data_IF_059514199408
#
_entry.id   IF_059514199408
#
_cell.length_a   1.000
_cell.length_b   1.000
_cell.length_c   1.000
_cell.angle_alpha   90.00
_cell.angle_beta   90.00
_cell.angle_gamma   90.00
#
_symmetry.space_group_name_H-M   'P 1'
#
loop_
_entity.id
_entity.type
_entity.pdbx_description
1 polymer ?
#
# COMPACT_ATOMS: atom_id res chain seq x y z
N UNK A 1 -27.30 -19.09 -2.19
CA UNK A 1 -26.84 -19.87 -1.36
C UNK A 1 -25.27 -18.94 -0.46
N UNK A 2 -25.59 -19.28 0.61
CA UNK A 2 -24.47 -18.67 1.65
C UNK A 2 -23.25 -19.52 1.22
N UNK A 3 -22.10 -18.55 0.95
CA UNK A 3 -20.34 -19.26 0.83
C UNK A 3 -19.83 -19.03 2.25
N UNK A 4 -19.31 -20.22 2.27
CA UNK A 4 -18.41 -20.77 3.19
C UNK A 4 -16.94 -21.01 3.03
N UNK A 5 -16.03 -20.69 4.07
CA UNK A 5 -14.59 -21.03 3.99
C UNK A 5 -14.36 -22.19 4.77
N UNK A 6 -13.86 -23.44 4.38
CA UNK A 6 -12.77 -24.36 5.66
C UNK A 6 -10.98 -24.16 5.46
N UNK A 7 -11.11 -23.71 6.33
CA UNK A 7 -9.40 -23.31 6.89
C UNK A 7 -9.22 -24.58 7.94
N UNK A 8 -8.25 -25.31 7.76
CA UNK A 8 -7.69 -26.31 8.46
C UNK A 8 -8.66 -26.75 9.67
N UNK A 9 -9.75 -27.12 8.95
CA UNK A 9 -11.08 -27.42 9.79
C UNK A 9 -11.81 -26.55 10.43
N UNK A 10 -11.69 -25.44 10.70
CA UNK A 10 -12.34 -23.92 10.85
C UNK A 10 -13.14 -23.64 10.36
N UNK A 11 -14.53 -23.40 10.54
CA UNK A 11 -14.99 -22.53 9.63
C UNK A 11 -14.97 -21.46 9.60
N UNK A 12 -15.33 -20.55 8.19
CA UNK A 12 -15.59 -18.77 8.14
C UNK A 12 -16.52 -18.50 7.29
N UNK A 13 -17.81 -17.96 8.25
CA UNK A 13 -18.83 -17.15 7.52
C UNK A 13 -18.36 -16.10 6.13
N UNK A 14 -19.49 -15.78 5.55
CA UNK A 14 -19.32 -14.31 4.83
C UNK A 14 -19.81 -13.54 5.83
N UNK A 15 -18.91 -12.64 5.83
CA UNK A 15 -19.25 -11.22 6.72
C UNK A 15 -19.40 -9.97 5.88
N UNK A 16 -20.42 -9.10 5.74
CA UNK A 16 -21.06 -8.28 4.71
C UNK A 16 -20.55 -7.05 6.01
N UNK A 17 -19.87 -5.87 5.35
CA UNK A 17 -19.69 -4.92 5.97
C UNK A 17 -20.83 -4.16 6.15
N UNK A 18 -20.88 -3.47 7.33
CA UNK A 18 -22.37 -2.82 7.83
C UNK A 18 -22.36 -1.23 7.11
N UNK A 19 -21.34 -0.76 6.80
CA UNK A 19 -21.10 0.53 5.88
C UNK A 19 -19.84 0.37 5.40
N UNK A 20 -19.91 1.31 4.00
CA UNK A 20 -18.89 1.44 2.77
C UNK A 20 -17.76 1.60 3.61
N UNK A 21 -17.04 2.40 5.02
CA UNK A 21 -16.30 3.11 5.52
C UNK A 21 -15.67 2.14 6.12
N UNK A 22 -16.32 0.60 6.45
CA UNK A 22 -15.38 0.03 6.94
C UNK A 22 -14.89 -1.41 6.13
N UNK A 23 -15.51 -1.41 4.32
CA UNK A 23 -15.09 -1.53 3.70
C UNK A 23 -13.72 -0.74 2.85
N UNK A 24 -13.71 0.73 3.10
CA UNK A 24 -12.96 1.93 2.62
C UNK A 24 -11.10 1.03 3.49
N UNK A 25 -11.55 1.02 5.08
CA UNK A 25 -10.15 1.31 6.11
C UNK A 25 -9.76 -0.45 5.85
N UNK A 26 -10.14 -0.86 5.08
CA UNK A 26 -10.10 -2.65 4.87
C UNK A 26 -9.42 -2.47 3.25
N UNK A 27 -10.05 -1.96 2.44
CA UNK A 27 -8.87 -1.78 1.30
C UNK A 27 -7.56 -1.03 1.35
N UNK A 28 -7.68 0.30 2.15
CA UNK A 28 -6.53 0.82 2.32
C UNK A 28 -5.85 -0.04 3.21
N UNK A 29 -5.90 -0.58 4.03
CA UNK A 29 -5.11 -1.59 5.00
C UNK A 29 -4.39 -2.78 4.32
N UNK A 30 -5.37 -3.48 3.27
CA UNK A 30 -4.76 -4.31 2.36
C UNK A 30 -4.42 -3.28 0.85
N UNK A 31 -4.33 -2.35 0.43
CA UNK A 31 -3.81 -1.99 -0.70
C UNK A 31 -2.73 -2.59 -1.33
N UNK A 32 -1.70 -2.96 -0.59
CA UNK A 32 -0.39 -3.70 -1.52
C UNK A 32 -0.85 -5.21 -1.82
N UNK A 33 -1.47 -5.88 -1.06
CA UNK A 33 -1.95 -7.07 -1.42
C UNK A 33 -2.99 -7.00 -2.27
N UNK A 34 -3.86 -5.97 -2.62
CA UNK A 34 -4.81 -5.38 -3.60
C UNK A 34 -4.16 -5.10 -4.83
N UNK A 35 -3.60 -3.92 -4.76
CA UNK A 35 -2.74 -3.41 -5.64
C UNK A 35 -1.92 -3.20 -6.59
N UNK A 36 -0.89 -4.19 -5.41
CA UNK A 36 0.78 -4.23 -6.01
C UNK A 36 1.54 -3.75 -4.80
N UNK A 37 2.80 -3.84 -4.49
CA UNK A 37 3.90 -2.77 -3.95
C UNK A 37 4.44 -2.01 -5.12
N UNK A 38 3.66 -1.42 -6.14
CA UNK A 38 4.29 -0.52 -7.29
C UNK A 38 3.22 0.20 -7.13
N UNK A 39 2.23 0.15 -6.86
CA UNK A 39 1.16 0.76 -6.74
C UNK A 39 0.83 1.88 -5.20
N UNK A 40 0.72 3.15 -5.85
CA UNK A 40 0.25 4.33 -4.49
C UNK A 40 -1.13 4.79 -5.06
N UNK A 41 -1.82 4.19 -3.49
CA UNK A 41 -3.29 5.19 -3.60
C UNK A 41 -3.11 6.11 -2.83
N UNK A 42 -3.90 7.11 -3.49
CA UNK A 42 -4.00 8.22 -2.89
C UNK A 42 -5.56 8.96 -2.24
N UNK A 43 -5.38 8.69 -0.63
CA UNK A 43 -6.84 8.73 -0.01
C UNK A 43 -7.33 10.22 -0.06
N UNK A 44 -7.09 10.62 -1.14
CA UNK A 44 -8.27 12.45 -1.32
C UNK A 44 -9.66 12.53 -1.94
N UNK A 45 -10.42 12.68 -0.70
CA UNK A 45 -11.70 13.24 -1.20
C UNK A 45 -11.86 14.96 -1.89
N UNK A 46 -11.25 14.86 -3.16
CA UNK A 46 -11.21 15.97 -3.72
C UNK A 46 -12.51 16.39 -4.97
N UNK A 47 -13.46 17.52 -5.20
CA UNK A 47 -14.50 17.24 -6.01
C UNK A 47 -13.43 17.45 -7.63
N UNK A 48 -13.76 17.01 -8.38
CA UNK A 48 -13.49 17.02 -10.21
C UNK A 48 -14.57 17.31 -10.61
N UNK A 49 -14.83 17.84 -12.12
CA UNK A 49 -15.79 18.23 -12.58
C UNK A 49 -16.02 17.63 -14.19
N UNK A 50 -17.25 17.86 -14.77
CA UNK A 50 -17.18 17.36 -16.29
C UNK A 50 -17.30 18.62 -16.84
N UNK A 51 -16.82 18.45 -17.94
CA UNK A 51 -17.23 19.90 -18.89
C UNK A 51 -18.22 20.86 -18.78
N UNK A 52 -19.19 19.66 -18.42
CA UNK A 52 -21.00 20.61 -17.82
C UNK A 52 -21.07 21.39 -16.68
N UNK A 53 -19.78 21.04 -16.14
CA UNK A 53 -19.60 21.29 -14.30
C UNK A 53 -20.36 20.56 -13.45
N UNK A 54 -20.93 19.95 -13.78
CA UNK A 54 -21.40 18.45 -12.69
C UNK A 54 -20.24 17.94 -12.04
N UNK A 55 -19.91 17.82 -10.72
CA UNK A 55 -18.97 17.46 -10.19
C UNK A 55 -18.88 16.20 -9.21
N UNK A 56 -17.87 15.52 -8.96
CA UNK A 56 -17.84 13.96 -8.80
C UNK A 56 -16.55 14.06 -7.65
N UNK A 57 -17.00 13.02 -6.58
CA UNK A 57 -15.52 12.83 -5.57
C UNK A 57 -15.36 11.81 -5.42
N UNK A 58 -13.91 11.14 -6.23
CA UNK A 58 -13.86 9.46 -5.84
C UNK A 58 -12.87 8.99 -4.32
N UNK A 59 -13.55 8.06 -4.20
CA UNK A 59 -13.20 7.64 -3.11
C UNK A 59 -11.14 7.31 -2.67
N UNK A 60 -10.99 7.48 -3.85
CA UNK A 60 -9.75 7.43 -3.48
C UNK A 60 -9.14 7.83 -5.30
N UNK A 61 -7.73 8.15 -5.51
CA UNK A 61 -6.55 7.63 -6.53
C UNK A 61 -6.00 6.69 -6.59
N UNK A 62 -5.60 5.53 -7.63
CA UNK A 62 -4.48 4.95 -7.64
C UNK A 62 -3.63 5.05 -8.91
N UNK A 63 -2.00 5.17 -9.27
CA UNK A 63 -1.48 5.08 -9.90
C UNK A 63 -0.37 3.74 -9.42
N UNK A 64 -0.14 3.06 -10.82
CA UNK A 64 0.66 2.28 -10.88
C UNK A 64 1.86 2.34 -11.64
N UNK A 65 2.67 2.63 -10.42
CA UNK A 65 3.96 3.09 -11.33
C UNK A 65 4.93 1.86 -12.25
N UNK A 66 4.49 0.61 -12.10
CA UNK A 66 5.52 -0.13 -12.82
C UNK A 66 4.56 -0.17 -14.30
N UNK A 67 3.27 0.25 -14.56
CA UNK A 67 2.45 0.23 -15.75
C UNK A 67 1.90 1.66 -16.28
N UNK A 68 2.58 2.76 -15.03
CA UNK A 68 2.23 4.30 -15.35
C UNK A 68 0.56 4.47 -15.77
N UNK A 69 -0.28 3.17 -15.08
CA UNK A 69 -1.77 3.24 -15.02
C UNK A 69 -2.24 4.16 -13.94
N UNK A 70 -3.00 4.65 -14.47
CA UNK A 70 -3.99 5.62 -13.27
C UNK A 70 -5.29 5.35 -13.15
N UNK A 71 -5.95 4.82 -11.78
CA UNK A 71 -7.40 4.71 -11.53
C UNK A 71 -7.98 5.45 -10.92
N UNK A 72 -9.49 5.97 -11.42
CA UNK A 72 -10.43 6.59 -10.12
C UNK A 72 -10.82 5.33 -9.42
N UNK A 73 -11.06 5.36 -7.96
CA UNK A 73 -11.22 4.25 -7.30
C UNK A 73 -12.23 4.79 -6.33
N UNK A 74 -13.37 3.46 -6.77
CA UNK A 74 -14.64 3.61 -5.91
C UNK A 74 -15.08 2.52 -5.02
N UNK A 75 -15.42 3.12 -3.81
CA UNK A 75 -15.80 2.14 -2.79
C UNK A 75 -16.95 1.68 -2.34
N UNK A 76 -17.83 0.95 -3.04
CA UNK A 76 -19.04 0.85 -2.78
C UNK A 76 -19.82 -0.72 -2.01
N UNK A 77 -21.06 -0.75 -1.08
CA UNK A 77 -21.46 -2.56 -0.82
C UNK A 77 -22.55 -2.37 -2.00
N UNK A 78 -22.46 -3.65 -2.10
CA UNK A 78 -23.70 -4.60 -2.60
C UNK A 78 -24.94 -4.47 -2.31
N UNK A 79 -24.81 -4.06 -1.13
CA UNK A 79 -26.14 -3.45 -0.35
C UNK A 79 -27.18 -2.26 -0.68
N UNK A 80 -26.14 -1.25 -1.25
CA UNK A 80 -26.44 0.25 -1.38
C UNK A 80 -26.42 0.17 -2.70
N UNK A 81 -25.88 -0.39 -3.65
CA UNK A 81 -26.02 0.26 -5.26
C UNK A 81 -27.11 0.12 -6.19
N UNK A 82 -28.00 1.08 -5.69
CA UNK A 82 -29.13 0.99 -6.97
C UNK A 82 -28.20 1.49 -8.24
N UNK A 83 -28.52 0.75 -9.19
CA UNK A 83 -27.97 0.35 -10.92
C UNK A 83 -27.59 2.03 -11.27
N UNK A 84 -28.59 2.60 -10.87
CA UNK A 84 -28.38 4.25 -11.47
C UNK A 84 -27.35 5.13 -10.67
N UNK A 85 -26.98 4.67 -9.23
CA UNK A 85 -25.95 5.46 -8.79
C UNK A 85 -24.19 5.23 -9.16
N UNK A 86 -23.80 3.87 -9.54
CA UNK A 86 -22.52 2.96 -10.18
C UNK A 86 -22.74 3.95 -11.76
N UNK A 87 -23.97 3.62 -12.24
CA UNK A 87 -24.06 3.71 -13.67
C UNK A 87 -23.74 5.35 -13.83
N UNK A 88 -24.52 6.57 -12.90
CA UNK A 88 -24.35 8.19 -13.11
C UNK A 88 -22.90 8.47 -12.71
N UNK A 89 -22.25 7.92 -11.31
CA UNK A 89 -21.10 7.98 -10.77
C UNK A 89 -19.84 7.84 -11.54
N UNK A 90 -19.73 6.51 -12.12
CA UNK A 90 -18.83 6.14 -13.00
C UNK A 90 -18.89 7.05 -14.60
N UNK A 91 -19.77 6.91 -14.78
CA UNK A 91 -20.24 7.96 -16.34
C UNK A 91 -19.69 9.38 -15.83
N UNK A 92 -20.16 9.79 -14.46
CA UNK A 92 -19.41 11.10 -14.55
C UNK A 92 -18.05 11.12 -14.39
N UNK A 93 -16.96 10.07 -14.23
CA UNK A 93 -15.91 9.90 -13.40
C UNK A 93 -15.25 10.30 -14.81
N UNK A 94 -15.45 9.40 -15.99
CA UNK A 94 -15.60 8.94 -17.25
C UNK A 94 -15.47 10.14 -18.12
N UNK A 95 -16.45 10.71 -18.27
CA UNK A 95 -16.58 12.12 -18.30
C UNK A 95 -15.57 13.58 -18.11
N UNK A 96 -15.84 13.32 -16.79
CA UNK A 96 -14.47 14.21 -16.32
C UNK A 96 -13.06 14.09 -16.61
N UNK A 97 -12.66 12.58 -16.99
CA UNK A 97 -11.17 12.24 -17.56
C UNK A 97 -10.81 12.63 -18.76
N UNK A 98 -12.11 12.90 -19.80
CA UNK A 98 -11.83 13.21 -20.67
C UNK A 98 -11.79 14.90 -21.16
N UNK A 99 -11.73 15.54 -20.09
CA UNK A 99 -11.68 17.17 -19.68
C UNK A 99 -10.34 17.32 -19.74
N UNK A 100 -9.83 18.13 -20.42
CA UNK A 100 -8.27 18.50 -20.43
C UNK A 100 -8.22 19.47 -19.13
N UNK A 101 -9.04 20.08 -18.51
CA UNK A 101 -8.89 20.83 -17.71
C UNK A 101 -8.84 20.63 -16.52
N UNK A 102 -9.70 19.42 -16.55
CA UNK A 102 -10.01 18.05 -14.94
C UNK A 102 -8.59 17.77 -15.09
N UNK A 103 -7.96 16.78 -15.93
CA UNK A 103 -6.69 16.41 -16.07
C UNK A 103 -5.37 17.28 -15.17
N UNK A 104 -5.69 18.48 -16.05
CA UNK A 104 -4.71 19.12 -15.64
C UNK A 104 -5.11 19.51 -13.52
N UNK A 105 -6.51 19.86 -13.65
CA UNK A 105 -6.73 19.80 -12.05
C UNK A 105 -5.92 18.56 -11.26
N UNK A 106 -6.30 17.16 -11.59
CA UNK A 106 -6.06 16.17 -11.02
C UNK A 106 -4.55 16.23 -10.88
N UNK A 107 -3.33 16.23 -11.94
CA UNK A 107 -2.18 16.43 -11.77
C UNK A 107 -1.76 17.69 -10.82
N UNK A 108 -2.17 18.48 -10.62
CA UNK A 108 -2.10 19.41 -9.62
C UNK A 108 -2.75 19.17 -8.16
N UNK A 109 -3.70 18.40 -7.89
CA UNK A 109 -3.91 17.88 -7.24
C UNK A 109 -2.99 16.86 -6.41
N UNK A 110 -2.45 15.62 -7.08
CA UNK A 110 -1.89 14.60 -6.60
C UNK A 110 -0.24 15.92 -6.57
N UNK A 111 -0.07 16.23 -7.12
CA UNK A 111 1.50 17.13 -6.80
C UNK A 111 0.86 17.63 -5.56
N UNK A 112 -0.03 18.91 -4.89
CA UNK A 112 -0.04 18.98 -3.49
C UNK A 112 -0.10 17.85 -2.91
N UNK A 113 -0.67 16.86 -2.85
CA UNK A 113 -0.76 15.80 -1.90
C UNK A 113 1.01 14.83 -2.06
N UNK A 114 1.20 14.83 -2.91
CA UNK A 114 2.71 14.19 -2.87
C UNK A 114 3.40 15.62 -2.27
N UNK A 115 3.78 16.60 -2.45
CA UNK A 115 4.71 17.36 -1.99
C UNK A 115 4.34 17.59 -0.40
N UNK A 116 3.16 17.05 0.07
CA UNK A 116 2.79 17.54 1.63
C UNK A 116 3.22 16.26 2.21
N UNK A 117 3.47 15.62 1.73
CA UNK A 117 4.31 14.35 2.29
C UNK A 117 5.88 14.01 1.83
N UNK A 118 6.94 14.05 2.46
CA UNK A 118 8.10 14.31 2.07
C UNK A 118 8.75 12.84 1.64
N UNK A 119 8.00 11.39 2.38
CA UNK A 119 8.00 10.25 2.39
C UNK A 119 7.39 10.12 0.82
N UNK A 120 6.60 10.28 0.49
CA UNK A 120 5.50 10.05 -0.72
C UNK A 120 6.19 10.54 -1.95
N UNK A 121 6.82 11.96 -1.62
CA UNK A 121 7.36 12.97 -2.34
C UNK A 121 8.89 11.88 -2.96
N UNK A 122 9.33 11.23 -2.68
CA UNK A 122 11.16 11.24 -2.16
C UNK A 122 10.74 9.41 -3.61
N UNK A 123 9.51 8.77 -2.51
CA UNK A 123 9.22 7.68 -3.34
C UNK A 123 8.19 7.45 -4.69
N UNK A 124 7.64 8.70 -4.70
CA UNK A 124 7.34 8.83 -5.96
C UNK A 124 8.38 9.34 -7.12
N UNK A 125 9.24 10.19 -6.91
CA UNK A 125 10.33 10.40 -7.82
C UNK A 125 11.42 9.45 -8.31
N UNK A 126 11.14 8.62 -7.01
CA UNK A 126 12.48 7.88 -7.11
C UNK A 126 11.66 6.77 -8.36
N UNK A 127 10.20 6.27 -7.91
CA UNK A 127 9.77 5.65 -8.93
C UNK A 127 9.60 5.82 -10.12
N UNK A 128 9.14 7.45 -10.45
CA UNK A 128 8.85 7.77 -11.63
C UNK A 128 10.25 8.46 -12.46
N UNK A 129 11.05 8.63 -11.74
CA UNK A 129 12.46 8.95 -12.24
C UNK A 129 12.63 10.76 -12.90
N UNK A 130 11.73 11.31 -12.20
CA UNK A 130 11.88 13.12 -11.96
C UNK A 130 11.06 13.58 -10.93
N UNK A 131 11.67 14.71 -10.70
CA UNK A 131 11.18 16.54 -9.94
C UNK A 131 9.89 16.63 -10.44
N UNK A 132 10.01 16.50 -11.37
CA UNK A 132 8.39 17.37 -11.71
C UNK A 132 7.10 16.11 -11.88
N UNK A 133 6.88 16.01 -10.61
CA UNK A 133 5.74 15.36 -10.46
C UNK A 133 4.46 15.80 -11.30
N UNK A 134 4.23 16.95 -11.35
CA UNK A 134 2.78 17.64 -12.14
C UNK A 134 3.23 17.34 -13.65
N UNK A 135 4.26 17.41 -14.33
CA UNK A 135 4.49 17.38 -15.86
C UNK A 135 4.23 16.09 -16.10
N UNK A 136 5.11 14.94 -14.95
CA UNK A 136 4.72 13.49 -15.45
C UNK A 136 3.62 12.89 -15.32
N UNK A 137 2.52 13.31 -14.00
CA UNK A 137 1.54 12.96 -14.06
C UNK A 137 0.33 13.23 -15.19
N UNK A 138 0.46 14.93 -15.40
CA UNK A 138 0.10 15.18 -16.83
C UNK A 138 0.04 14.03 -18.15
N UNK A 139 1.79 14.85 -18.06
CA UNK A 139 1.79 14.05 -19.77
C UNK A 139 1.56 12.83 -19.76
N UNK A 140 2.65 12.36 -18.81
CA UNK A 140 3.02 10.80 -19.17
C UNK A 140 1.50 9.89 -18.70
N UNK A 141 1.25 10.06 -17.61
CA UNK A 141 -0.05 9.50 -17.27
C UNK A 141 -1.75 9.93 -17.46
N UNK A 142 -1.90 10.90 -17.33
CA UNK A 142 -3.63 11.31 -17.38
C UNK A 142 -3.53 11.53 -19.12
N UNK A 143 -2.51 12.11 -19.82
CA UNK A 143 -2.93 12.55 -21.34
C UNK A 143 -2.91 11.23 -21.95
N UNK A 144 -2.40 9.77 -21.33
CA UNK A 144 -2.70 8.44 -22.40
C UNK A 144 -3.48 7.39 -21.54
N UNK A 145 -4.60 8.35 -20.40
CA UNK A 145 -5.77 7.84 -19.52
C UNK A 145 -6.88 7.39 -20.47
N UNK A 146 -6.58 7.61 -21.87
CA UNK A 146 -7.88 7.46 -23.54
C UNK A 146 -6.96 5.88 -23.66
N UNK A 147 -5.58 5.48 -23.58
CA UNK A 147 -4.98 4.61 -24.03
C UNK A 147 -5.45 3.30 -22.94
N UNK A 148 -6.18 3.63 -21.63
CA UNK A 148 -6.26 2.36 -20.73
C UNK A 148 -7.23 1.66 -21.19
N UNK A 149 -7.02 0.82 -20.95
CA UNK A 149 -8.29 -0.79 -20.98
C UNK A 149 -9.32 0.07 -20.62
N UNK A 150 -9.34 0.23 -19.18
CA UNK A 150 -10.08 1.07 -17.99
C UNK A 150 -9.31 2.00 -16.84
N UNK A 151 -10.33 2.73 -16.59
CA UNK A 151 -10.00 4.03 -15.78
C UNK A 151 -10.85 4.13 -14.74
N UNK A 152 -11.58 3.41 -14.61
CA UNK A 152 -12.27 3.30 -12.86
C UNK A 152 -11.99 2.00 -12.32
N UNK A 153 -11.97 1.81 -11.15
CA UNK A 153 -11.86 0.75 -10.29
C UNK A 153 -12.93 0.71 -9.47
N UNK A 154 -13.75 -0.18 -9.49
CA UNK A 154 -14.73 -0.50 -8.59
C UNK A 154 -14.68 -1.67 -7.30
N UNK A 155 -14.25 -1.27 -5.99
CA UNK A 155 -14.23 -2.31 -4.91
C UNK A 155 -15.69 -2.70 -4.37
N UNK A 156 -15.69 -3.74 -4.40
CA UNK A 156 -17.24 -4.32 -3.89
C UNK A 156 -17.42 -5.79 -2.87
N UNK A 157 -18.17 -5.62 -1.86
CA UNK A 157 -17.74 -6.53 -1.18
C UNK A 157 -18.79 -8.39 -1.69
N UNK A 158 -19.26 -7.80 -2.30
CA UNK A 158 -20.07 -9.01 -3.16
C UNK A 158 -20.68 -8.09 -5.00
N UNK A 159 -20.24 -9.05 -5.97
CA UNK A 159 -20.57 -8.92 -7.21
C UNK A 159 -21.63 -9.77 -7.54
N UNK A 160 -22.86 -8.73 -7.48
CA UNK A 160 -24.17 -9.06 -8.44
C UNK A 160 -24.54 -8.74 -9.57
N UNK A 161 -26.01 -9.47 -10.47
CA UNK A 161 -26.22 -9.48 -11.78
C UNK A 161 -26.08 -8.05 -12.48
N UNK A 162 -26.95 -6.84 -11.06
CA UNK A 162 -27.22 -5.71 -11.57
C UNK A 162 -25.96 -5.24 -11.45
N UNK A 163 -25.09 -5.12 -10.55
CA UNK A 163 -23.78 -4.63 -10.75
C UNK A 163 -22.64 -4.52 -12.09
N UNK A 164 -22.83 -6.24 -12.22
CA UNK A 164 -22.79 -6.49 -13.72
C UNK A 164 -23.13 -5.80 -15.31
N UNK A 165 -24.11 -5.44 -14.80
CA UNK A 165 -25.61 -5.50 -16.07
C UNK A 165 -24.51 -3.66 -15.82
N UNK A 166 -24.76 -2.80 -14.66
CA UNK A 166 -24.49 -1.27 -14.42
C UNK A 166 -22.73 -1.43 -14.97
N UNK A 167 -22.29 -2.02 -14.88
CA UNK A 167 -20.43 -1.88 -15.49
C UNK A 167 -20.50 -2.26 -17.08
N UNK A 168 -20.98 -2.97 -17.20
CA UNK A 168 -21.39 -3.63 -18.33
C UNK A 168 -21.86 -2.65 -19.57
N UNK A 169 -22.54 -1.77 -19.51
CA UNK A 169 -23.18 -0.60 -20.26
C UNK A 169 -22.43 0.49 -20.54
N UNK A 170 -20.66 1.33 -19.42
CA UNK A 170 -20.24 2.04 -19.55
C UNK A 170 -19.00 1.63 -20.34
N UNK A 171 -18.63 2.61 -20.86
CA UNK A 171 -17.25 2.75 -21.49
C UNK A 171 -16.62 3.34 -21.73
N UNK A 172 -14.97 3.35 -21.73
CA UNK A 172 -14.86 2.03 -20.96
C UNK A 172 -15.17 1.58 -20.23
N UNK A 173 -15.05 0.11 -19.81
CA UNK A 173 -15.93 -0.67 -18.54
C UNK A 173 -15.06 -0.26 -17.61
N UNK A 174 -15.93 -0.18 -16.01
CA UNK A 174 -14.88 -0.08 -15.07
C UNK A 174 -14.64 -1.72 -14.64
N UNK A 175 -13.40 -1.09 -13.97
CA UNK A 175 -12.55 -2.69 -13.94
C UNK A 175 -13.28 -3.32 -12.22
N UNK A 176 -13.95 -4.40 -11.92
CA UNK A 176 -14.92 -4.57 -10.66
C UNK A 176 -13.83 -5.58 -10.01
N UNK A 177 -13.60 -5.17 -9.13
CA UNK A 177 -12.67 -5.84 -7.65
C UNK A 177 -13.64 -6.40 -6.44
N UNK A 178 -13.86 -7.52 -6.31
CA UNK A 178 -14.58 -8.36 -5.39
C UNK A 178 -13.69 -8.47 -4.21
N UNK A 179 -14.46 -8.07 -3.40
CA UNK A 179 -13.34 -7.88 -1.62
C UNK A 179 -14.22 -8.81 -0.50
N UNK A 180 -14.66 -9.91 -0.63
CA UNK A 180 -14.71 -10.95 0.34
C UNK A 180 -14.10 -11.09 1.69
N UNK A 181 -15.06 -10.70 3.17
CA UNK A 181 -14.49 -11.01 4.37
C UNK A 181 -15.56 -12.01 5.24
N UNK A 182 -14.58 -13.01 5.45
CA UNK A 182 -15.31 -13.89 6.61
C UNK A 182 -14.84 -13.76 7.34
N UNK A 183 -15.75 -14.32 8.53
CA UNK A 183 -15.46 -14.52 10.15
C UNK A 183 -15.12 -15.83 10.30
N UNK A 184 -14.28 -16.05 11.81
CA UNK A 184 -14.47 -17.43 12.36
C UNK A 184 -15.77 -17.58 12.79
N UNK A 185 -15.75 -19.06 12.86
CA UNK A 185 -16.81 -19.42 13.42
C UNK A 185 -16.95 -19.39 15.01
N UNK A 186 -15.71 -19.57 15.79
CA UNK A 186 -15.61 -19.53 17.03
C UNK A 186 -14.88 -17.95 17.55
N UNK A 187 -14.79 -16.98 16.70
CA UNK A 187 -13.93 -15.39 16.73
C UNK A 187 -14.23 -15.25 15.67
N UNK A 188 -14.91 -13.59 16.00
CA UNK A 188 -15.46 -12.60 15.11
C UNK A 188 -14.69 -11.34 14.63
N UNK A 189 -13.49 -11.12 15.99
CA UNK A 189 -12.35 -11.20 15.75
C UNK A 189 -11.07 -11.50 13.98
N UNK A 190 -11.72 -12.89 14.29
CA UNK A 190 -10.21 -13.42 13.02
C UNK A 190 -10.82 -13.80 11.76
N UNK A 191 -10.79 -12.75 10.84
CA UNK A 191 -11.35 -12.44 9.43
C UNK A 191 -10.17 -13.01 8.67
N UNK A 192 -10.98 -13.79 7.38
CA UNK A 192 -10.27 -13.98 6.23
C UNK A 192 -10.99 -13.35 5.15
N UNK A 193 -9.95 -12.90 4.28
CA UNK A 193 -10.21 -11.62 2.97
C UNK A 193 -10.16 -12.57 1.81
N UNK A 194 -10.57 -12.41 0.67
CA UNK A 194 -10.91 -13.19 -0.54
C UNK A 194 -10.73 -11.82 -1.77
N UNK A 195 -10.11 -12.14 -2.96
CA UNK A 195 -10.16 -11.06 -3.45
C UNK A 195 -9.15 -11.35 -4.93
N UNK A 196 -9.65 -11.02 -5.97
CA UNK A 196 -8.31 -11.23 -7.02
C UNK A 196 -7.46 -9.77 -7.13
N UNK A 197 -6.21 -10.17 -6.82
CA UNK A 197 -5.28 -8.71 -6.81
C UNK A 197 -5.54 -8.37 -7.98
N UNK A 198 -4.96 -7.00 -8.37
CA UNK A 198 -5.05 -6.12 -9.44
C UNK A 198 -3.66 -6.17 -10.17
N UNK A 199 -2.87 -7.03 -9.75
CA UNK A 199 -1.55 -7.46 -10.54
C UNK A 199 -1.33 -8.39 -10.62
N UNK A 200 -1.01 -9.52 -11.98
CA UNK A 200 0.08 -10.46 -12.18
C UNK A 200 0.22 -10.80 -10.60
N UNK A 201 0.79 -11.38 -9.72
CA UNK A 201 1.01 -12.25 -8.77
C UNK A 201 2.74 -12.83 -9.49
N UNK A 202 3.78 -12.10 -9.18
CA UNK A 202 5.15 -12.76 -9.77
C UNK A 202 5.39 -13.48 -8.65
N UNK A 203 4.25 -15.00 -8.77
CA UNK A 203 4.74 -16.16 -7.75
C UNK A 203 4.75 -15.76 -6.54
N UNK A 204 5.07 -16.93 -5.78
CA UNK A 204 5.43 -16.87 -4.32
C UNK A 204 6.75 -16.08 -4.81
N UNK A 205 6.92 -14.76 -3.92
CA UNK A 205 8.65 -14.36 -4.25
C UNK A 205 9.38 -15.06 -3.70
N UNK A 206 10.57 -15.90 -4.53
CA UNK A 206 10.94 -17.17 -4.09
C UNK A 206 11.54 -16.12 -2.61
N UNK A 207 11.46 -17.17 -1.45
CA UNK A 207 11.92 -16.45 0.12
C UNK A 207 13.60 -16.34 0.01
N UNK A 208 13.95 -15.22 0.37
CA UNK A 208 15.04 -14.10 0.10
C UNK A 208 16.21 -15.50 0.46
N UNK A 209 17.07 -16.05 -0.31
CA UNK A 209 17.96 -17.41 -0.58
C UNK A 209 18.38 -17.05 1.06
N UNK A 210 17.86 -18.36 2.06
CA UNK A 210 18.50 -18.42 3.64
C UNK A 210 19.72 -17.81 3.71
N UNK A 211 20.08 -16.51 4.34
CA UNK A 211 21.20 -16.24 4.41
C UNK A 211 22.38 -17.31 5.15
N UNK A 212 23.49 -17.42 4.06
CA UNK A 212 24.09 -19.19 4.39
C UNK A 212 25.34 -19.09 5.70
N UNK A 213 25.85 -17.31 5.88
CA UNK A 213 26.68 -17.30 6.04
C UNK A 213 26.71 -16.35 7.51
N UNK A 214 27.08 -17.09 8.74
CA UNK A 214 27.66 -15.53 10.08
C UNK A 214 28.36 -14.59 9.20
N UNK A 215 27.87 -13.35 10.23
CA UNK A 215 28.96 -12.52 10.44
C UNK A 215 30.07 -12.13 11.14
N UNK A 216 31.35 -11.97 10.77
CA UNK A 216 32.46 -12.47 11.99
C UNK A 216 32.32 -10.21 12.26
N UNK A 217 32.97 -9.93 13.17
CA UNK A 217 33.14 -8.92 13.82
C UNK A 217 33.82 -7.83 13.27
N UNK A 218 34.53 -8.22 12.37
CA UNK A 218 34.98 -7.36 11.43
C UNK A 218 34.53 -6.49 9.98
N UNK A 219 33.56 -7.48 9.44
CA UNK A 219 33.05 -7.87 8.28
C UNK A 219 31.72 -6.63 8.97
N UNK A 220 30.99 -7.30 10.44
CA UNK A 220 30.09 -6.24 10.62
C UNK A 220 29.77 -5.21 10.97
N UNK A 221 31.31 -4.89 11.85
CA UNK A 221 31.82 -3.47 11.85
C UNK A 221 32.16 -2.45 10.46
N UNK A 222 32.22 -3.41 9.50
CA UNK A 222 32.72 -2.62 8.16
C UNK A 222 31.15 -2.24 7.46
N UNK A 223 30.36 -3.23 7.73
CA UNK A 223 29.40 -3.18 7.21
C UNK A 223 28.36 -1.66 8.01
N UNK A 224 28.10 -1.59 9.36
CA UNK A 224 27.46 -1.19 9.93
C UNK A 224 28.35 0.46 9.56
N UNK A 225 28.78 0.60 9.20
CA UNK A 225 29.58 2.41 9.03
C UNK A 225 29.24 2.54 7.98
N UNK A 226 28.63 1.92 7.15
CA UNK A 226 28.13 2.08 5.42
C UNK A 226 26.62 2.42 5.72
N UNK A 227 26.29 2.40 7.18
CA UNK A 227 24.61 2.57 7.15
C UNK A 227 24.52 4.07 7.17
N UNK A 228 22.78 4.41 6.53
CA UNK A 228 22.33 6.03 6.97
C UNK A 228 22.49 5.81 8.08
N UNK A 229 21.74 7.40 8.63
CA UNK A 229 21.96 7.64 9.76
C UNK A 229 20.29 7.02 10.71
N UNK A 230 19.04 6.64 9.78
CA UNK A 230 18.38 6.27 9.86
C UNK A 230 18.35 4.49 10.28
N UNK A 231 19.42 4.03 9.28
CA UNK A 231 19.63 2.56 10.00
C UNK A 231 20.08 2.45 10.88
N UNK A 232 21.25 3.42 10.95
CA UNK A 232 22.40 3.55 12.26
C UNK A 232 21.49 3.45 13.69
N UNK A 233 20.61 4.46 14.02
CA UNK A 233 19.61 4.78 15.19
C UNK A 233 18.31 3.12 15.12
N UNK A 234 17.79 2.84 14.22
CA UNK A 234 17.52 1.71 13.83
C UNK A 234 17.80 0.59 14.79
N UNK A 235 19.37 0.04 14.05
CA UNK A 235 19.67 -1.15 14.78
C UNK A 235 20.09 -0.42 16.37
N UNK A 236 20.61 0.64 16.29
CA UNK A 236 21.18 1.30 17.71
C UNK A 236 19.72 1.53 18.51
N UNK A 237 18.80 1.15 18.41
CA UNK A 237 17.71 1.10 19.72
C UNK A 237 17.65 -0.31 19.32
N UNK A 238 17.67 -1.34 18.30
CA UNK A 238 17.13 -2.78 19.22
C UNK A 238 18.05 -3.03 19.88
N UNK A 239 19.15 -3.03 19.55
CA UNK A 239 20.47 -3.21 20.21
C UNK A 239 20.34 -2.62 21.62
N UNK A 240 19.60 -2.13 22.45
CA UNK A 240 19.82 -1.79 23.83
C UNK A 240 18.42 -2.58 24.43
N UNK A 241 17.12 -3.25 23.69
CA UNK A 241 16.30 -3.32 24.10
C UNK A 241 16.35 -5.28 24.28
N UNK A 242 15.75 -5.39 25.41
CA UNK A 242 16.28 -6.86 25.78
C UNK A 242 15.11 -7.69 25.25
N UNK A 243 13.99 -7.68 24.82
CA UNK A 243 13.19 -8.18 23.82
C UNK A 243 12.77 -7.38 22.59
N UNK A 244 11.58 -7.96 21.93
CA UNK A 244 11.14 -7.10 20.90
C UNK A 244 10.61 -5.66 20.84
N UNK A 245 10.49 -5.52 20.02
CA UNK A 245 10.31 -3.58 20.31
C UNK A 245 8.97 -3.37 19.32
N UNK A 246 7.65 -3.09 19.46
CA UNK A 246 6.58 -2.90 18.72
C UNK A 246 7.11 -1.60 17.69
N UNK A 247 6.31 -1.49 16.73
CA UNK A 247 6.58 -0.36 15.27
C UNK A 247 6.06 0.85 16.12
N UNK A 248 5.07 0.58 16.67
CA UNK A 248 4.87 2.15 17.43
C UNK A 248 5.56 2.90 18.31
N UNK A 249 6.12 1.68 19.28
CA UNK A 249 7.86 1.94 20.09
C UNK A 249 8.61 2.67 20.07
N UNK A 250 9.41 1.74 18.44
CA UNK A 250 10.16 1.83 17.71
C UNK A 250 10.21 3.83 17.00
N UNK A 251 8.91 3.82 17.04
CA UNK A 251 8.50 4.70 15.96
C UNK A 251 8.83 5.78 16.74
N UNK A 252 8.48 6.04 17.91
CA UNK A 252 8.27 6.82 19.20
C UNK A 252 9.94 7.29 19.19
N UNK A 253 10.56 6.34 19.82
CA UNK A 253 12.18 6.33 20.06
C UNK A 253 13.34 6.63 18.98
N UNK A 254 13.08 6.66 17.62
CA UNK A 254 13.67 7.13 16.37
C UNK A 254 13.09 8.48 16.08
N UNK A 255 11.83 8.95 16.61
CA UNK A 255 11.66 10.56 16.26
C UNK A 255 12.68 11.07 17.73
N UNK A 256 12.56 10.60 18.96
CA UNK A 256 13.00 11.28 19.56
C UNK A 256 14.81 11.27 19.58
N UNK A 257 15.48 10.25 18.33
CA UNK A 257 16.82 10.54 18.21
C UNK A 257 17.16 11.23 17.16
N UNK A 258 16.22 11.09 16.23
CA UNK A 258 16.34 12.01 14.79
C UNK A 258 15.27 12.79 14.73
N UNK A 259 14.70 13.41 15.11
CA UNK A 259 14.19 14.38 15.18
C UNK A 259 12.63 13.80 13.99
N UNK A 260 11.48 14.78 13.69
CA UNK A 260 10.42 14.06 13.18
C UNK A 260 10.81 14.30 11.85
N UNK A 261 11.77 14.87 11.31
CA UNK A 261 12.14 15.37 9.74
C UNK A 261 12.74 13.31 8.96
N UNK A 262 13.29 12.58 9.76
CA UNK A 262 13.67 11.18 9.51
C UNK A 262 12.50 10.27 9.34
N UNK A 263 11.26 10.73 9.80
CA UNK A 263 10.15 10.25 9.52
C UNK A 263 9.30 8.92 8.52
N UNK A 264 10.17 9.33 7.33
CA UNK A 264 9.55 9.52 6.05
C UNK A 264 10.15 8.75 5.28
N UNK A 265 11.23 7.87 6.08
CA UNK A 265 12.17 6.72 5.13
C UNK A 265 11.92 5.46 5.54
N UNK A 266 11.30 5.37 7.03
CA UNK A 266 11.24 4.36 7.79
C UNK A 266 11.43 2.92 7.15
N UNK A 267 10.33 2.55 6.07
CA UNK A 267 10.22 1.40 4.78
C UNK A 267 11.05 1.11 4.34
N UNK A 268 11.44 2.36 3.54
CA UNK A 268 12.27 2.44 2.61
C UNK A 268 13.90 2.08 2.87
N UNK A 269 13.75 2.62 4.36
CA UNK A 269 15.36 3.01 4.90
C UNK A 269 15.94 0.94 5.72
N UNK A 270 14.96 0.19 6.02
CA UNK A 270 14.82 -1.16 6.38
C UNK A 270 14.37 -2.45 4.88
N UNK A 271 13.88 -1.49 4.50
CA UNK A 271 13.81 -2.54 3.01
C UNK A 271 15.49 -2.71 2.42
N UNK A 272 16.26 -1.29 2.40
CA UNK A 272 17.75 -0.84 2.12
C UNK A 272 18.61 -1.79 2.74
N UNK A 273 18.08 -1.80 4.07
CA UNK A 273 19.16 -2.48 4.70
C UNK A 273 18.98 -4.41 4.69
N UNK A 274 18.11 -4.30 4.99
CA UNK A 274 17.87 -6.11 4.80
C UNK A 274 18.46 -6.58 3.01
N UNK A 275 18.30 -5.10 1.81
CA UNK A 275 18.82 -5.86 0.60
C UNK A 275 20.44 -5.54 0.43
N UNK A 276 20.86 -4.93 1.55
CA UNK A 276 22.53 -4.82 1.90
C UNK A 276 22.76 -5.75 2.67
N UNK A 277 21.92 -6.28 3.58
CA UNK A 277 22.76 -7.55 3.91
C UNK A 277 22.65 -8.54 3.41
N UNK A 278 21.48 -8.98 2.46
CA UNK A 278 21.17 -9.81 1.29
C UNK A 278 22.03 -9.83 0.58
N UNK A 279 22.98 -8.89 -0.38
CA UNK A 279 23.71 -8.61 -0.67
C UNK A 279 25.21 -9.18 -0.69
N UNK A 280 25.47 -9.04 1.07
CA UNK A 280 26.19 -9.82 1.64
C UNK A 280 26.33 -11.27 1.99
N UNK A 281 25.34 -12.07 1.50
CA UNK A 281 24.97 -13.13 1.80
C UNK A 281 25.16 -13.84 3.27
N UNK A 282 24.71 -12.55 3.89
CA UNK A 282 24.92 -12.46 5.41
C UNK A 282 23.41 -13.17 6.16
N UNK A 283 23.40 -13.37 7.54
CA UNK A 283 22.61 -13.86 8.08
C UNK A 283 21.93 -12.57 8.64
N UNK A 284 20.66 -12.57 9.04
CA UNK A 284 20.00 -11.31 9.48
C UNK A 284 19.91 -10.80 10.82
N UNK A 285 20.55 -9.21 11.07
CA UNK A 285 20.81 -9.02 12.16
C UNK A 285 19.33 -8.82 12.85
N UNK A 286 18.00 -8.56 12.61
CA UNK A 286 16.78 -8.56 13.53
C UNK A 286 15.87 -9.11 12.28
N UNK A 287 14.74 -9.27 13.12
CA UNK A 287 13.92 -10.24 12.25
C UNK A 287 12.32 -9.20 12.94
N UNK A 288 11.48 -9.15 11.80
CA UNK A 288 10.09 -8.91 12.10
C UNK A 288 8.97 -9.71 12.08
N UNK A 289 7.83 -9.64 13.05
CA UNK A 289 6.68 -10.35 13.27
C UNK A 289 5.80 -9.49 13.35
N UNK A 290 4.42 -10.61 13.34
CA UNK A 290 3.46 -9.79 14.15
C UNK A 290 2.91 -10.79 15.45
N UNK A 291 2.13 -10.15 16.27
CA UNK A 291 1.88 -10.31 17.54
C UNK A 291 0.34 -9.77 18.20
N UNK A 292 -0.45 -10.05 19.13
CA UNK A 292 -1.74 -9.56 19.83
C UNK A 292 -1.19 -7.43 20.05
N UNK A 293 -0.13 -7.13 19.96
CA UNK A 293 0.19 -5.70 19.92
C UNK A 293 0.77 -5.19 18.70
N UNK A 294 0.89 -5.73 17.30
CA UNK A 294 1.27 -5.53 16.43
C UNK A 294 2.12 -5.90 15.45
N UNK A 295 3.04 -4.90 14.71
CA UNK A 295 3.84 -5.32 14.30
C UNK A 295 5.40 -5.33 15.18
N UNK A 296 6.28 -5.94 14.93
CA UNK A 296 7.49 -6.00 16.33
C UNK A 296 8.67 -6.34 15.44
N UNK A 297 9.55 -5.73 15.76
CA UNK A 297 10.95 -6.17 15.28
C UNK A 297 11.90 -6.42 16.83
N UNK A 298 12.58 -7.60 16.26
CA UNK A 298 13.41 -7.77 17.39
C UNK A 298 14.91 -8.21 16.70
N UNK A 299 16.07 -7.64 17.59
CA UNK A 299 17.46 -7.77 17.37
C UNK A 299 18.20 -9.27 17.49
N UNK A 300 18.22 -10.14 16.25
CA UNK A 300 19.33 -11.03 16.59
C UNK A 300 19.74 -11.77 17.49
N UNK A 301 19.88 -12.29 18.71
CA UNK A 301 20.77 -12.54 19.67
C UNK A 301 21.96 -12.19 19.49
N UNK A 302 22.85 -13.33 18.78
CA UNK A 302 23.77 -13.30 18.27
C UNK A 302 24.94 -12.19 17.81
N UNK A 303 24.14 -11.08 17.27
CA UNK A 303 24.82 -9.82 17.08
C UNK A 303 24.41 -9.35 17.99
N UNK A 304 23.49 -9.00 18.63
CA UNK A 304 22.86 -7.87 19.33
C UNK A 304 24.31 -7.12 20.32
N UNK A 305 25.32 -7.91 21.02
CA UNK A 305 25.81 -7.33 21.64
C UNK A 305 27.31 -6.47 20.98
N UNK A 306 27.62 -7.13 20.03
CA UNK A 306 28.14 -6.98 19.21
C UNK A 306 27.97 -5.34 18.36
N UNK A 307 26.27 -5.00 17.98
CA UNK A 307 26.25 -4.21 17.95
C UNK A 307 25.98 -2.60 18.27
N UNK A 308 25.86 -3.37 19.98
CA UNK A 308 25.82 -2.48 21.07
C UNK A 308 27.01 -2.21 21.20
N UNK A 309 27.96 -2.53 21.28
CA UNK A 309 29.27 -2.80 20.94
C UNK A 309 29.98 -1.48 20.32
N UNK A 310 29.24 -1.45 18.87
CA UNK A 310 29.70 -0.70 17.77
C UNK A 310 29.24 1.01 17.90
N UNK A 311 28.12 0.45 18.62
CA UNK A 311 27.18 2.14 18.77
C UNK A 311 27.51 2.88 20.42
N UNK A 312 28.41 2.20 21.02
CA UNK A 312 28.70 2.47 22.68
C UNK A 312 30.18 2.95 22.51
N UNK A 313 30.82 3.36 21.15
CA UNK A 313 32.48 4.08 21.10
C UNK A 313 32.28 5.36 20.14
#
# INVERSE_FOLDING_TARGET
>A
MQEMLLKDGVRYYQHTPEKEEELELLVKKYQKEIFGEDAILFDIKQKIKSETGRGTIPDAYLFKTDTEEFFLVEIELSSHPEYSHITEQVGRFLSALKDWKTRQKIASILKVYITSDIVLEKFTMDKIGTRDIYQYFLENVLEKIEEQTSQVIIVIDRITPEIREACGILRPNPRILEFKSYTREDAESVRIYQFTPSYKHKGPKPPPPPPEMEWSKMELFAFLKERSELQTAFLKTLSKIKEKLHADELIRELKSMLGSEFFVHIGGALGGLNNAINRQHKEYLYHDGWDDKGHFYEMAPKYKDLIYEFFSK
#
